data_IF_478823775212
#
_entry.id   IF_478823775212
#
_cell.length_a   1.000
_cell.length_b   1.000
_cell.length_c   1.000
_cell.angle_alpha   90.00
_cell.angle_beta   90.00
_cell.angle_gamma   90.00
#
_symmetry.space_group_name_H-M   'P 1'
#
loop_
_entity.id
_entity.type
_entity.pdbx_description
1 polymer ?
#
# COMPACT_ATOMS: atom_id res chain seq x y z
N UNK A 1 1.90 2.12 -22.27
CA UNK A 1 3.04 2.05 -20.78
C UNK A 1 3.48 3.86 -20.80
N UNK A 2 3.27 4.23 -19.92
CA UNK A 2 2.80 6.25 -20.00
C UNK A 2 4.28 6.49 -19.60
N UNK A 3 4.80 7.32 -19.89
CA UNK A 3 5.95 8.38 -19.78
C UNK A 3 6.36 8.37 -18.28
N UNK A 4 5.33 8.45 -17.22
CA UNK A 4 5.63 9.18 -16.01
C UNK A 4 5.83 7.90 -14.80
N UNK A 5 5.65 6.58 -15.37
CA UNK A 5 5.98 5.39 -14.97
C UNK A 5 8.06 5.88 -15.07
N UNK A 6 8.70 6.23 -16.11
CA UNK A 6 10.05 6.30 -16.71
C UNK A 6 9.95 7.21 -15.43
N UNK A 7 9.79 8.72 -15.47
CA UNK A 7 10.37 9.40 -14.57
C UNK A 7 9.82 9.18 -13.05
N UNK A 8 9.19 8.00 -12.73
CA UNK A 8 9.12 7.26 -11.69
C UNK A 8 10.25 6.53 -10.93
N UNK A 9 10.63 5.99 -12.06
CA UNK A 9 12.13 4.91 -12.69
C UNK A 9 12.78 5.47 -12.22
N UNK A 10 13.35 6.89 -12.83
CA UNK A 10 14.52 7.99 -12.37
C UNK A 10 14.18 8.33 -11.19
N UNK A 11 13.50 8.78 -10.55
CA UNK A 11 13.71 9.46 -8.93
C UNK A 11 13.98 9.11 -8.00
N UNK A 12 14.95 9.72 -7.29
CA UNK A 12 15.50 8.35 -6.22
C UNK A 12 14.48 8.87 -4.65
N UNK A 13 13.78 9.84 -5.07
CA UNK A 13 13.08 9.46 -4.15
C UNK A 13 11.43 9.03 -4.09
N UNK A 14 11.39 7.99 -2.28
CA UNK A 14 10.45 6.88 -2.49
C UNK A 14 8.99 7.70 -2.43
N UNK A 15 8.76 8.56 -2.25
CA UNK A 15 7.57 9.26 -1.97
C UNK A 15 7.07 9.68 -3.73
N UNK A 16 8.47 10.24 -4.66
CA UNK A 16 7.72 10.64 -6.14
C UNK A 16 7.10 9.06 -7.13
N UNK A 17 7.89 8.42 -6.02
CA UNK A 17 8.09 6.61 -6.72
C UNK A 17 6.37 6.01 -6.62
N UNK A 18 5.80 6.56 -4.95
CA UNK A 18 4.79 6.15 -4.29
C UNK A 18 3.65 6.52 -5.26
N UNK A 19 3.68 8.03 -5.71
CA UNK A 19 2.68 9.25 -6.24
C UNK A 19 2.30 8.54 -7.11
N UNK A 20 3.42 8.37 -8.18
CA UNK A 20 3.52 7.82 -9.54
C UNK A 20 2.67 6.76 -10.06
N UNK A 21 2.50 5.40 -8.57
CA UNK A 21 2.41 4.10 -8.82
C UNK A 21 0.56 4.57 -8.70
N UNK A 22 0.40 5.31 -7.64
CA UNK A 22 -0.90 5.28 -7.30
C UNK A 22 -1.87 6.51 -8.43
N UNK A 23 -1.02 7.39 -9.03
CA UNK A 23 -1.48 8.43 -10.00
C UNK A 23 -1.58 7.23 -11.69
N UNK A 24 -0.83 6.20 -11.71
CA UNK A 24 -1.15 5.10 -12.57
C UNK A 24 -2.71 4.25 -12.61
N UNK A 25 -2.74 3.88 -11.04
CA UNK A 25 -3.79 3.18 -10.54
C UNK A 25 -5.31 3.90 -10.78
N UNK A 26 -4.91 5.26 -9.93
CA UNK A 26 -6.22 6.32 -10.42
C UNK A 26 -6.47 6.32 -11.75
N UNK A 27 -5.84 6.52 -12.72
CA UNK A 27 -5.60 6.45 -14.32
C UNK A 27 -6.59 5.37 -14.83
N UNK A 28 -6.13 4.41 -14.48
CA UNK A 28 -6.90 3.02 -15.34
C UNK A 28 -8.00 2.71 -15.01
N UNK A 29 -8.08 2.84 -12.94
CA UNK A 29 -9.64 2.95 -13.03
C UNK A 29 -10.60 3.90 -13.26
N UNK A 30 -10.13 5.31 -13.59
CA UNK A 30 -11.38 6.44 -13.43
C UNK A 30 -12.10 6.08 -14.51
N UNK A 31 -12.09 5.10 -16.03
CA UNK A 31 -13.44 5.15 -16.34
C UNK A 31 -14.50 4.40 -16.14
N UNK A 32 -13.98 3.62 -14.78
CA UNK A 32 -14.60 2.46 -14.25
C UNK A 32 -15.21 3.17 -12.77
N UNK A 33 -14.88 4.23 -12.37
CA UNK A 33 -15.16 4.70 -11.27
C UNK A 33 -16.73 4.47 -10.72
N UNK A 34 -17.55 4.92 -11.61
CA UNK A 34 -19.03 4.57 -10.75
C UNK A 34 -19.37 3.50 -10.66
N UNK A 35 -18.98 2.25 -11.75
CA UNK A 35 -19.28 0.95 -11.27
C UNK A 35 -18.71 0.41 -9.99
N UNK A 36 -17.44 1.15 -9.85
CA UNK A 36 -16.71 1.01 -8.73
C UNK A 36 -17.11 1.30 -7.47
N UNK A 37 -18.09 2.24 -7.92
CA UNK A 37 -18.53 3.09 -6.46
C UNK A 37 -19.86 2.61 -5.84
N UNK A 38 -20.27 1.87 -7.46
CA UNK A 38 -21.88 1.31 -7.19
C UNK A 38 -21.27 -0.17 -6.12
N UNK A 39 -20.42 -0.94 -6.65
CA UNK A 39 -20.11 -2.44 -6.09
C UNK A 39 -19.51 -1.86 -4.77
N UNK A 40 -18.77 -0.55 -3.99
CA UNK A 40 -18.51 -0.22 -2.96
C UNK A 40 -19.33 -0.33 -1.71
N UNK A 41 -20.71 -0.20 -1.91
CA UNK A 41 -21.54 -0.19 -1.33
C UNK A 41 -22.20 -1.71 -1.14
N UNK A 42 -21.56 -2.74 -1.73
CA UNK A 42 -22.09 -4.28 -1.46
C UNK A 42 -21.24 -5.10 -1.13
N UNK A 43 -19.81 -4.46 -1.12
CA UNK A 43 -18.04 -5.22 -0.64
C UNK A 43 -18.56 -6.10 0.65
N UNK A 44 -18.98 -7.56 0.14
CA UNK A 44 -18.77 -8.44 0.80
C UNK A 44 -16.96 -9.10 0.91
N UNK A 45 -16.25 -8.65 1.73
CA UNK A 45 -14.89 -9.20 1.77
C UNK A 45 -14.63 -10.31 1.32
N UNK A 46 -15.57 -11.45 1.30
CA UNK A 46 -15.29 -12.96 0.92
C UNK A 46 -15.88 -13.06 -0.58
N UNK A 47 -16.44 -11.93 -1.24
CA UNK A 47 -16.65 -11.75 -2.83
C UNK A 47 -16.10 -12.42 -3.21
N UNK A 48 -15.93 -13.22 -4.66
CA UNK A 48 -14.46 -13.25 -5.37
C UNK A 48 -13.84 -11.88 -6.34
N UNK A 49 -15.03 -10.83 -6.19
CA UNK A 49 -14.43 -9.77 -7.24
C UNK A 49 -13.76 -9.01 -5.62
N UNK A 50 -13.52 -9.05 -4.53
CA UNK A 50 -13.31 -8.56 -3.68
C UNK A 50 -11.73 -8.21 -3.71
N UNK A 51 -11.07 -7.39 -3.32
CA UNK A 51 -9.35 -7.44 -3.72
C UNK A 51 -8.73 -7.84 -2.14
N UNK A 52 -9.43 -8.64 -1.21
CA UNK A 52 -8.70 -8.95 -0.27
C UNK A 52 -9.55 -10.57 -0.30
N UNK A 53 -10.33 -11.30 -1.29
CA UNK A 53 -10.25 -12.63 -1.27
C UNK A 53 -9.18 -13.26 -2.28
N UNK A 54 -9.70 -14.78 -1.60
CA UNK A 54 -8.59 -15.45 -2.49
C UNK A 54 -8.42 -16.12 -4.17
N UNK A 55 -9.61 -15.22 -4.27
CA UNK A 55 -9.90 -15.67 -6.12
C UNK A 55 -9.19 -14.19 -6.82
N UNK A 56 -8.75 -13.44 -6.12
CA UNK A 56 -7.88 -12.42 -6.08
C UNK A 56 -6.37 -11.85 -6.09
N UNK A 57 -6.07 -13.00 -4.96
CA UNK A 57 -4.63 -13.18 -4.37
C UNK A 57 -3.30 -13.22 -5.55
N UNK A 58 -3.94 -13.46 -7.04
CA UNK A 58 -2.76 -13.42 -7.90
C UNK A 58 -2.78 -11.84 -8.34
N UNK A 59 -3.80 -11.26 -8.92
CA UNK A 59 -3.17 -9.74 -8.52
C UNK A 59 -3.12 -9.05 -7.86
N UNK A 60 -3.48 -9.04 -6.32
CA UNK A 60 -2.98 -8.71 -5.32
C UNK A 60 -1.24 -8.69 -5.13
N UNK A 61 -0.71 -10.18 -5.69
CA UNK A 61 0.82 -10.03 -5.12
C UNK A 61 1.21 -9.46 -6.24
N UNK A 62 0.72 -9.39 -7.65
CA UNK A 62 1.16 -8.49 -8.53
C UNK A 62 1.32 -7.09 -8.31
N UNK A 63 0.33 -6.69 -7.59
CA UNK A 63 0.50 -5.47 -6.80
C UNK A 63 1.37 -5.24 -6.17
N UNK A 64 1.34 -5.44 -5.15
CA UNK A 64 2.22 -5.74 -4.52
C UNK A 64 4.22 -5.72 -4.37
N UNK A 65 3.61 -6.60 -5.34
CA UNK A 65 5.19 -6.76 -6.26
C UNK A 65 5.62 -5.07 -6.96
N UNK A 66 4.69 -4.10 -7.26
CA UNK A 66 5.38 -2.70 -7.27
C UNK A 66 5.70 -1.64 -6.20
N UNK A 67 5.13 -2.40 -5.15
CA UNK A 67 5.64 -2.14 -4.30
C UNK A 67 7.08 -2.02 -3.56
N UNK A 68 7.42 -3.17 -3.30
CA UNK A 68 8.82 -4.06 -3.42
C UNK A 68 9.89 -3.48 -4.07
N UNK A 69 9.65 -3.16 -5.94
CA UNK A 69 10.50 -2.60 -6.73
C UNK A 69 10.64 -1.09 -6.32
N UNK A 70 9.79 -0.41 -5.77
CA UNK A 70 9.58 1.12 -5.42
C UNK A 70 10.04 1.31 -4.31
N UNK A 71 10.23 0.43 -3.39
CA UNK A 71 11.19 0.69 -1.99
C UNK A 71 12.62 -0.07 -2.82
N UNK A 72 13.02 -1.04 -2.98
CA UNK A 72 14.26 -1.15 -3.58
C UNK A 72 14.86 -0.17 -4.37
N UNK A 73 14.33 0.64 -5.17
CA UNK A 73 14.64 1.36 -5.94
C UNK A 73 14.98 2.87 -5.38
N UNK A 74 14.42 2.81 -4.18
CA UNK A 74 14.28 4.26 -2.76
C UNK A 74 15.81 4.63 -2.42
N UNK A 75 16.03 5.41 -2.42
CA UNK A 75 16.81 6.19 -0.81
C UNK A 75 16.67 5.79 0.37
N UNK A 76 15.65 5.58 0.89
CA UNK A 76 14.86 5.11 1.91
C UNK A 76 15.40 4.05 2.71
N UNK A 77 16.07 4.27 4.03
CA UNK A 77 16.77 3.09 4.72
C UNK A 77 15.52 2.39 5.09
N UNK A 78 14.76 1.41 5.33
CA UNK A 78 13.55 0.65 5.85
C UNK A 78 14.41 -0.93 6.69
N UNK A 79 13.79 -0.55 8.27
CA UNK A 79 14.42 -1.44 9.20
C UNK A 79 14.12 -2.91 8.14
N UNK A 80 15.29 -3.77 8.99
CA UNK A 80 15.14 -5.56 8.47
C UNK A 80 13.85 -6.52 8.32
N UNK A 81 13.29 -5.84 9.52
CA UNK A 81 11.98 -6.79 10.85
C UNK A 81 10.84 -5.87 9.98
N UNK A 82 10.51 -4.73 9.61
CA UNK A 82 9.98 -4.10 8.67
C UNK A 82 9.91 -4.26 6.97
N UNK A 83 11.46 -4.43 6.48
CA UNK A 83 10.92 -4.55 5.09
C UNK A 83 9.97 -5.35 4.21
N UNK A 84 10.18 -7.17 5.10
CA UNK A 84 9.06 -7.61 3.90
C UNK A 84 7.48 -7.89 4.34
N UNK A 85 7.16 -6.58 5.27
CA UNK A 85 5.77 -6.60 5.93
C UNK A 85 5.40 -5.42 4.76
N UNK A 86 6.26 -3.99 4.73
CA UNK A 86 5.78 -2.97 4.66
C UNK A 86 5.29 -2.95 3.03
N UNK A 87 5.68 -3.37 1.73
CA UNK A 87 4.70 -3.54 0.91
C UNK A 87 3.56 -3.92 0.76
N UNK A 88 3.00 -4.92 1.77
CA UNK A 88 1.82 -5.19 2.18
C UNK A 88 1.06 -4.02 2.57
N UNK A 89 1.71 -3.35 3.62
CA UNK A 89 0.94 -1.91 3.98
C UNK A 89 0.79 -1.26 3.40
N UNK A 90 1.79 -0.48 2.00
CA UNK A 90 1.73 0.00 1.41
C UNK A 90 0.42 -0.27 0.07
N UNK A 91 0.36 -1.55 0.10
CA UNK A 91 -1.20 -2.20 -0.92
C UNK A 91 -2.06 -1.66 0.25
N UNK A 92 -2.20 -1.76 1.16
CA UNK A 92 -3.48 -1.67 1.99
C UNK A 92 -3.94 0.16 2.27
N UNK A 93 -2.64 0.86 2.52
CA UNK A 93 -2.86 2.26 2.29
C UNK A 93 -3.62 2.87 0.47
N UNK A 94 -3.07 2.31 -0.05
CA UNK A 94 -3.31 2.00 -1.46
C UNK A 94 -5.28 1.82 -1.55
N UNK A 95 -5.74 0.93 -1.21
CA UNK A 95 -6.71 -0.08 -1.01
C UNK A 95 -7.74 1.44 -0.26
N UNK A 96 -7.02 2.02 1.05
CA UNK A 96 -7.68 3.21 1.46
C UNK A 96 -7.95 4.31 0.67
N UNK A 97 -7.16 4.56 0.06
CA UNK A 97 -7.12 6.05 -1.19
C UNK A 97 -7.96 5.72 -1.86
N UNK A 98 -7.98 4.69 -3.14
CA UNK A 98 -8.75 4.08 -3.22
C UNK A 98 -10.03 4.06 -3.36
N UNK A 99 -10.64 3.43 -1.85
CA UNK A 99 -11.62 4.17 -1.15
C UNK A 99 -12.43 5.48 -1.61
N UNK A 100 -11.88 5.86 -0.72
CA UNK A 100 -11.64 7.44 -0.37
C UNK A 100 -12.03 8.26 -1.70
N UNK A 101 -11.21 7.86 -3.16
CA UNK A 101 -10.99 8.58 -4.40
C UNK A 101 -12.58 7.96 -4.85
N UNK A 102 -12.93 6.87 -5.19
CA UNK A 102 -14.50 6.46 -5.33
C UNK A 102 -15.66 7.29 -4.96
N UNK A 103 -14.89 7.37 -3.47
CA UNK A 103 -16.66 8.54 -3.05
C UNK A 103 -16.36 9.98 -3.00
N UNK A 104 -15.05 10.54 -3.66
CA UNK A 104 -14.90 11.94 -3.86
C UNK A 104 -15.46 12.54 -5.14
N UNK A 105 -16.44 13.22 -4.57
CA UNK A 105 -17.41 14.20 -5.33
C UNK A 105 -16.58 15.31 -5.46
N UNK A 106 -15.70 15.53 -5.11
CA UNK A 106 -15.04 17.04 -5.37
C UNK A 106 -14.63 17.37 -6.90
N UNK A 107 -15.06 18.26 -7.05
CA UNK A 107 -14.28 18.72 -8.93
C UNK A 107 -13.07 17.89 -9.14
N UNK A 108 -12.51 17.36 -10.07
CA UNK A 108 -11.18 16.69 -10.96
C UNK A 108 -10.85 15.71 -9.00
N UNK A 109 -11.38 15.26 -8.48
CA UNK A 109 -10.80 15.03 -7.25
C UNK A 109 -9.70 15.37 -6.60
N UNK A 110 -10.18 16.97 -5.96
CA UNK A 110 -8.93 17.51 -5.60
C UNK A 110 -8.88 17.09 -4.10
N UNK A 111 -9.90 16.66 -3.81
CA UNK A 111 -9.62 16.02 -1.95
C UNK A 111 -8.50 15.01 -2.26
N UNK A 112 -8.71 13.88 -3.04
CA UNK A 112 -8.35 12.70 -3.30
C UNK A 112 -7.10 13.38 -3.36
N UNK A 113 -6.58 13.88 -4.66
CA UNK A 113 -4.63 14.42 -4.90
C UNK A 113 -4.42 15.01 -3.47
N UNK A 114 -5.41 15.70 -2.81
CA UNK A 114 -4.19 16.91 -1.50
C UNK A 114 -4.13 15.15 -0.48
N UNK A 115 -4.91 14.73 -0.40
CA UNK A 115 -5.36 13.51 0.44
C UNK A 115 -3.76 12.56 0.22
N UNK A 116 -3.64 12.14 -0.96
CA UNK A 116 -2.48 11.62 -1.42
C UNK A 116 -1.21 12.14 -1.15
N UNK A 117 -0.91 13.87 -1.53
CA UNK A 117 0.53 14.38 -1.28
C UNK A 117 0.34 14.10 0.28
N UNK A 118 -0.18 14.97 1.01
CA UNK A 118 0.00 15.12 2.18
C UNK A 118 -0.08 13.48 2.91
N UNK A 119 -0.57 12.54 2.67
CA UNK A 119 -0.82 11.73 3.18
C UNK A 119 0.84 10.41 3.00
N UNK A 120 1.32 10.85 1.66
CA UNK A 120 2.61 9.87 1.02
C UNK A 120 3.74 10.55 1.93
N UNK A 121 3.39 12.51 2.50
CA UNK A 121 5.00 12.93 3.08
C UNK A 121 5.01 12.42 3.95
N UNK A 122 3.56 12.45 5.42
CA UNK A 122 3.73 11.50 6.54
C UNK A 122 4.38 9.99 6.61
N UNK A 123 3.61 9.52 5.60
CA UNK A 123 3.93 7.73 5.56
C UNK A 123 5.47 7.97 5.14
N UNK A 124 6.38 8.63 4.49
CA UNK A 124 7.83 9.01 3.90
C UNK A 124 8.52 9.09 5.43
N UNK A 125 7.91 10.05 6.10
CA UNK A 125 8.46 10.69 7.41
C UNK A 125 8.21 9.05 7.90
N UNK A 126 7.15 8.58 8.57
CA UNK A 126 7.00 7.55 9.16
C UNK A 126 8.22 6.30 9.21
N UNK A 127 8.37 6.29 7.84
CA UNK A 127 9.32 4.79 7.36
C UNK A 127 10.89 5.42 7.86
N UNK A 128 11.27 6.79 7.57
CA UNK A 128 12.47 7.30 8.22
C UNK A 128 12.52 7.12 9.73
N UNK A 129 11.37 7.55 10.17
CA UNK A 129 11.96 7.55 11.87
C UNK A 129 11.53 6.14 12.05
N UNK A 130 11.07 4.72 11.18
CA UNK A 130 11.06 3.61 12.15
C UNK A 130 12.41 3.23 11.73
N UNK A 131 13.54 3.47 11.57
CA UNK A 131 14.66 3.15 11.12
C UNK A 131 15.35 3.57 12.38
N UNK A 132 14.96 4.00 13.51
CA UNK A 132 15.12 4.21 14.95
C UNK A 132 14.92 3.33 15.76
N UNK A 133 15.72 2.66 16.51
CA UNK A 133 15.89 1.60 17.29
C UNK A 133 14.93 1.89 18.30
N UNK A 134 14.89 2.79 19.08
CA UNK A 134 13.81 2.90 20.07
C UNK A 134 12.23 2.70 19.76
N UNK A 135 12.13 2.77 18.48
CA UNK A 135 10.69 2.22 17.81
C UNK A 135 10.67 0.78 17.42
N UNK A 136 11.25 -0.05 17.97
CA UNK A 136 11.60 -1.08 17.86
C UNK A 136 10.20 -2.15 17.89
N UNK A 137 9.82 -1.56 19.57
CA UNK A 137 8.34 -2.55 19.77
C UNK A 137 7.23 -2.12 19.60
N UNK A 138 7.13 -0.92 18.80
CA UNK A 138 5.98 -0.61 17.90
C UNK A 138 6.27 -1.06 16.37
N UNK A 139 7.68 -0.83 15.94
CA UNK A 139 7.34 -2.09 14.54
C UNK A 139 6.72 -3.73 15.07
N UNK A 140 7.46 -4.20 16.19
CA UNK A 140 6.78 -5.27 16.53
C UNK A 140 5.36 -5.71 16.48
N UNK A 141 4.76 -4.48 17.64
CA UNK A 141 3.08 -4.63 17.15
C UNK A 141 2.78 -4.52 16.07
N UNK A 142 3.16 -3.53 14.98
CA UNK A 142 2.48 -2.88 13.80
C UNK A 142 2.87 -4.39 12.89
N UNK A 143 3.91 -5.02 12.98
CA UNK A 143 3.40 -6.31 12.09
C UNK A 143 3.11 -7.52 12.66
N UNK A 144 2.79 -7.63 13.95
CA UNK A 144 1.71 -8.72 14.57
C UNK A 144 0.74 -8.62 14.43
N UNK A 145 0.73 -7.09 14.27
CA UNK A 145 -0.96 -6.49 13.55
C UNK A 145 -1.47 -7.36 12.24
N UNK A 146 -0.46 -6.96 11.21
CA UNK A 146 -0.73 -7.46 9.97
C UNK A 146 -0.30 -8.72 9.64
N UNK A 147 0.07 -9.66 10.64
CA UNK A 147 -0.25 -10.92 10.19
C UNK A 147 -1.09 -11.39 11.18
N UNK A 148 -1.90 -11.14 12.39
CA UNK A 148 -3.10 -11.53 12.98
C UNK A 148 -4.18 -10.91 11.72
N UNK A 149 -4.21 -10.10 10.69
CA UNK A 149 -5.43 -10.10 10.19
C UNK A 149 -5.57 -10.26 8.60
N UNK A 150 -3.61 -10.62 8.07
CA UNK A 150 -3.38 -11.34 6.60
C UNK A 150 -4.11 -12.52 6.67
N UNK A 151 -4.68 -13.48 7.86
CA UNK A 151 -4.87 -14.88 7.49
C UNK A 151 -3.28 -16.03 7.32
N UNK A 152 -2.32 -15.50 6.77
CA UNK A 152 -1.04 -15.99 7.07
C UNK A 152 -0.59 -16.08 8.72
N UNK A 153 -0.84 -17.79 9.21
CA UNK A 153 -0.27 -18.13 10.16
C UNK A 153 1.18 -17.53 10.55
N UNK A 154 1.21 -17.05 12.06
CA UNK A 154 2.16 -16.97 12.61
C UNK A 154 3.09 -17.93 12.60
N UNK A 155 4.20 -17.91 11.58
CA UNK A 155 5.24 -19.39 11.92
C UNK A 155 5.74 -19.76 13.17
N UNK A 156 4.75 -20.68 14.00
CA UNK A 156 5.59 -20.85 14.94
C UNK A 156 7.21 -21.81 15.47
N UNK A 157 8.00 -20.77 15.50
CA UNK A 157 9.27 -21.43 15.89
C UNK A 157 10.64 -20.23 16.90
N UNK A 158 10.15 -19.81 17.91
CA UNK A 158 11.18 -19.68 18.75
C UNK A 158 11.33 -20.62 19.87
N UNK A 159 11.69 -21.92 19.64
CA UNK A 159 12.43 -22.74 21.06
C UNK A 159 12.26 -21.97 22.43
N UNK A 160 11.55 -22.69 23.05
CA UNK A 160 12.22 -23.06 24.38
C UNK A 160 12.55 -24.37 24.65
N UNK A 161 13.43 -24.36 24.42
CA UNK A 161 14.82 -25.54 24.93
C UNK A 161 14.65 -25.76 26.39
N UNK A 162 13.85 -26.48 26.93
CA UNK A 162 14.27 -27.44 28.48
C UNK A 162 13.57 -28.79 28.29
#
# INVERSE_FOLDING_TARGET
MTPRLAEARGAKSLERRLSALLEVKFRYFQPNRSLLAALSYHIDPSHPLSPFSDETKLIRDKDIEHFVQALESSNVRVPPDLKPHLPRLLWLYQMGLMLFWVYDSSQEQVKTKRLVEESLTILVLLIKFASFPLLRPIRKRVVNLLLAVSGEPSSPNLREET
#
